data_IF_529256150172
#
_entry.id   IF_529256150172
#
_cell.length_a   1.000
_cell.length_b   1.000
_cell.length_c   1.000
_cell.angle_alpha   90.00
_cell.angle_beta   90.00
_cell.angle_gamma   90.00
#
_symmetry.space_group_name_H-M   'P 1'
#
loop_
_entity.id
_entity.type
_entity.pdbx_description
1 polymer ?
#
# COMPACT_ATOMS: atom_id res chain seq x y z
N UNK A 1 14.57 -2.29 64.76
CA UNK A 1 14.56 -3.06 63.44
C UNK A 1 13.19 -2.28 62.28
N UNK A 2 14.25 -1.34 61.38
CA UNK A 2 14.32 -1.72 60.24
C UNK A 2 12.64 -2.10 59.35
N UNK A 3 12.56 -1.39 58.34
CA UNK A 3 12.33 -0.71 57.22
C UNK A 3 11.72 -1.83 56.49
N UNK A 4 11.21 -0.56 55.24
CA UNK A 4 10.71 -1.37 54.07
C UNK A 4 10.45 -2.75 53.59
N UNK A 5 9.48 -3.30 52.57
CA UNK A 5 9.15 -2.67 51.30
C UNK A 5 8.16 -2.98 50.88
N UNK A 6 6.74 -2.37 50.46
CA UNK A 6 6.68 -2.29 48.74
C UNK A 6 6.00 -3.67 48.17
N UNK A 7 4.75 -3.35 47.69
CA UNK A 7 4.35 -4.08 46.90
C UNK A 7 3.06 -3.83 46.19
N UNK A 8 3.07 -2.35 46.02
CA UNK A 8 2.23 -1.70 44.89
C UNK A 8 2.06 -2.60 43.58
N UNK A 9 0.84 -3.40 43.51
CA UNK A 9 0.41 -3.96 42.08
C UNK A 9 0.33 -2.46 41.37
N UNK A 10 1.10 -2.55 40.66
CA UNK A 10 0.90 -1.68 39.05
C UNK A 10 0.03 -2.60 38.11
N UNK A 11 -1.17 -1.84 38.05
CA UNK A 11 -2.09 -2.32 37.20
C UNK A 11 -1.78 -2.23 35.56
N UNK A 12 -0.75 -3.01 34.96
CA UNK A 12 -0.52 -2.82 33.41
C UNK A 12 -1.37 -2.64 32.47
N UNK A 13 -1.42 -1.01 32.40
CA UNK A 13 -2.69 -0.72 31.13
C UNK A 13 -2.33 -1.59 30.05
N UNK A 14 -3.57 -1.75 29.88
CA UNK A 14 -3.78 -2.87 28.45
C UNK A 14 -3.84 -1.58 27.33
N UNK A 15 -2.22 -1.40 26.54
CA UNK A 15 -2.07 -0.50 25.75
C UNK A 15 -3.27 -1.18 24.41
N UNK A 16 -4.23 -0.59 24.07
CA UNK A 16 -5.04 -0.21 22.95
C UNK A 16 -4.26 0.28 21.97
N UNK A 17 -3.76 -1.01 21.27
CA UNK A 17 -3.30 -1.12 20.21
C UNK A 17 -4.74 -0.19 18.87
N UNK A 18 -4.85 1.13 19.02
CA UNK A 18 -5.60 2.04 17.94
C UNK A 18 -5.22 1.33 16.61
N UNK A 19 -6.32 0.45 17.07
CA UNK A 19 -6.76 0.39 14.80
C UNK A 19 -6.94 1.43 14.36
N UNK A 20 -5.40 2.04 13.65
CA UNK A 20 -6.09 2.93 12.63
C UNK A 20 -6.87 2.68 11.85
N UNK A 21 -7.93 3.56 11.88
CA UNK A 21 -9.02 3.49 11.06
C UNK A 21 -8.46 3.80 10.05
N UNK A 22 -8.78 3.45 9.00
CA UNK A 22 -8.18 3.84 7.65
C UNK A 22 -9.36 4.93 7.47
N UNK A 23 -9.01 5.53 6.59
CA UNK A 23 -9.92 6.54 5.92
C UNK A 23 -9.82 6.75 4.74
N UNK A 24 -11.24 7.05 4.21
CA UNK A 24 -11.28 7.08 2.95
C UNK A 24 -10.59 8.36 2.43
N UNK A 25 -10.26 8.14 1.50
CA UNK A 25 -8.71 9.10 1.03
C UNK A 25 -9.36 9.68 -0.02
N UNK A 26 -8.57 10.64 -0.16
CA UNK A 26 -9.08 11.51 -1.69
C UNK A 26 -8.22 10.62 -2.91
N UNK A 27 -8.95 10.90 -4.11
CA UNK A 27 -8.24 9.67 -4.99
C UNK A 27 -6.98 10.01 -5.86
N UNK A 28 -6.72 11.73 -5.70
CA UNK A 28 -5.65 12.03 -6.63
C UNK A 28 -4.60 11.87 -6.06
N UNK A 29 -4.57 12.26 -4.25
CA UNK A 29 -3.67 11.75 -3.77
C UNK A 29 -2.80 10.58 -3.32
N UNK A 30 -4.06 9.84 -3.50
CA UNK A 30 -3.84 8.24 -3.63
C UNK A 30 -3.22 7.88 -4.93
N UNK A 31 -3.88 8.44 -6.31
CA UNK A 31 -3.20 7.95 -7.55
C UNK A 31 -1.28 8.46 -7.53
N UNK A 32 -1.36 9.67 -7.14
CA UNK A 32 -0.03 10.31 -7.31
C UNK A 32 1.11 9.51 -5.88
N UNK A 33 0.58 8.83 -4.70
CA UNK A 33 1.36 8.26 -3.76
C UNK A 33 1.65 6.76 -4.56
N UNK A 34 0.84 6.16 -5.30
CA UNK A 34 0.80 5.05 -5.47
C UNK A 34 1.66 4.51 -7.09
N UNK A 35 1.24 5.67 -7.84
CA UNK A 35 2.15 5.76 -8.74
C UNK A 35 3.48 6.33 -8.67
N UNK A 36 3.71 6.83 -7.67
CA UNK A 36 5.50 6.97 -7.09
C UNK A 36 5.97 5.58 -6.45
N UNK A 37 5.14 4.63 -5.87
CA UNK A 37 5.48 3.83 -4.98
C UNK A 37 6.05 2.40 -6.08
N UNK A 38 4.93 2.42 -6.76
CA UNK A 38 5.13 1.39 -8.43
C UNK A 38 6.30 1.82 -9.00
N UNK A 39 6.05 2.71 -8.97
CA UNK A 39 7.52 3.37 -9.96
C UNK A 39 9.05 3.33 -9.26
N UNK A 40 9.29 3.62 -8.17
CA UNK A 40 10.00 3.35 -6.76
C UNK A 40 10.01 1.38 -7.12
N UNK A 41 9.59 1.00 -6.93
CA UNK A 41 9.76 -0.51 -7.12
C UNK A 41 9.81 -1.61 -8.19
N UNK A 42 9.81 -0.61 -9.17
CA UNK A 42 9.92 -1.00 -10.84
C UNK A 42 11.24 -0.39 -10.70
N UNK A 43 11.95 0.50 -10.65
CA UNK A 43 12.99 1.07 -10.69
C UNK A 43 13.90 0.10 -9.47
N UNK A 44 13.97 -0.41 -8.23
CA UNK A 44 14.25 -1.37 -7.38
C UNK A 44 14.36 -2.81 -7.74
N UNK A 45 13.48 -3.31 -9.11
CA UNK A 45 13.21 -4.61 -9.44
C UNK A 45 14.48 -5.27 -10.20
N UNK A 46 14.74 -6.40 -9.76
CA UNK A 46 15.85 -7.07 -10.46
C UNK A 46 14.98 -7.81 -11.60
N UNK A 47 13.48 -7.71 -11.57
CA UNK A 47 12.53 -8.61 -12.89
C UNK A 47 12.29 -7.93 -13.99
N UNK A 48 11.62 -7.81 -15.08
CA UNK A 48 11.54 -7.14 -15.95
C UNK A 48 9.78 -6.70 -15.64
N UNK A 49 8.96 -7.61 -15.54
CA UNK A 49 7.58 -7.28 -14.49
C UNK A 49 7.58 -7.67 -13.03
N UNK A 50 7.97 -7.01 -12.13
CA UNK A 50 7.83 -7.25 -10.64
C UNK A 50 6.17 -6.95 -10.40
N UNK A 51 5.99 -7.98 -9.49
CA UNK A 51 4.76 -9.08 -8.90
C UNK A 51 4.53 -8.81 -7.87
N UNK A 52 3.00 -8.13 -7.34
CA UNK A 52 3.00 -8.04 -5.79
C UNK A 52 1.78 -8.21 -5.81
N UNK A 53 1.36 -8.76 -4.01
CA UNK A 53 0.06 -9.35 -3.85
C UNK A 53 -0.51 -7.89 -4.18
N UNK A 54 -1.80 -7.53 -3.88
CA UNK A 54 -2.73 -5.99 -3.96
C UNK A 54 -2.65 -5.79 -2.13
N UNK A 55 -2.87 -7.26 -1.58
CA UNK A 55 -3.22 -7.17 -0.20
C UNK A 55 -1.70 -6.48 0.89
N UNK A 56 -0.63 -6.65 0.01
CA UNK A 56 0.68 -6.15 0.85
C UNK A 56 0.88 -4.92 0.34
N UNK A 57 0.66 -4.55 -1.30
CA UNK A 57 0.67 -3.08 -1.11
C UNK A 57 -0.47 -2.35 -0.97
N UNK A 58 -1.88 -2.35 -0.62
CA UNK A 58 -2.72 -1.41 0.17
C UNK A 58 -2.12 -1.68 1.73
N UNK A 59 -1.55 -2.04 2.27
CA UNK A 59 -0.69 -1.90 4.08
C UNK A 59 -0.15 -0.34 3.79
N UNK A 60 0.41 -0.49 2.75
CA UNK A 60 1.56 0.60 2.78
C UNK A 60 0.93 1.91 3.06
N UNK A 61 -0.41 1.82 2.39
CA UNK A 61 -0.94 3.43 2.20
C UNK A 61 -1.59 3.63 3.28
N UNK A 62 -1.90 4.80 4.27
CA UNK A 62 -3.49 4.36 5.13
C UNK A 62 -4.79 5.04 5.03
N UNK A 63 -5.05 4.10 3.37
CA UNK A 63 -6.41 4.74 2.67
C UNK A 63 -6.96 3.26 3.12
N UNK A 64 -8.38 3.26 2.76
CA UNK A 64 -8.82 1.33 2.61
C UNK A 64 -8.96 0.85 1.62
N UNK A 65 -8.63 -0.43 1.63
CA UNK A 65 -8.50 -1.18 0.47
C UNK A 65 -8.82 -1.07 -0.34
N UNK A 66 -10.34 -0.50 -0.37
CA UNK A 66 -11.75 -0.49 -1.74
C UNK A 66 -10.89 1.08 -2.62
N UNK A 67 -10.56 2.09 -1.96
CA UNK A 67 -9.93 2.54 -2.75
C UNK A 67 -8.19 2.72 -3.17
N UNK A 68 -7.82 1.89 -2.69
CA UNK A 68 -6.30 1.00 -2.89
C UNK A 68 -6.55 0.38 -4.22
N UNK A 69 -7.85 -0.63 -4.97
CA UNK A 69 -8.39 -1.55 -5.67
C UNK A 69 -8.34 -0.74 -6.85
N UNK A 70 -9.35 0.27 -6.88
CA UNK A 70 -10.11 1.21 -7.39
C UNK A 70 -8.64 2.00 -8.28
N UNK A 71 -7.82 2.85 -7.52
CA UNK A 71 -7.06 3.17 -7.68
C UNK A 71 -6.07 2.40 -8.76
N UNK A 72 -5.89 1.13 -8.35
CA UNK A 72 -4.78 0.22 -9.38
C UNK A 72 -5.57 -0.40 -10.46
N UNK A 73 -6.87 -0.31 -10.12
CA UNK A 73 -7.80 -0.65 -11.68
C UNK A 73 -8.11 0.21 -12.47
N UNK A 74 -7.84 1.56 -11.93
CA UNK A 74 -7.56 2.61 -13.24
C UNK A 74 -6.06 2.62 -13.96
N UNK A 75 -5.15 2.36 -12.91
CA UNK A 75 -3.72 2.17 -13.64
C UNK A 75 -3.66 1.27 -14.69
N UNK A 76 -4.46 -0.36 -14.51
CA UNK A 76 -4.73 -0.94 -15.56
C UNK A 76 -4.97 -0.70 -16.49
N UNK A 77 -6.25 0.13 -16.44
CA UNK A 77 -7.17 0.82 -17.98
C UNK A 77 -5.92 1.55 -18.52
N UNK A 78 -4.87 2.25 -17.66
CA UNK A 78 -3.49 3.22 -18.52
C UNK A 78 -2.90 2.18 -18.76
N UNK A 79 -2.94 0.94 -18.68
CA UNK A 79 -1.43 -0.02 -19.06
C UNK A 79 0.07 0.04 -18.23
N UNK A 80 -0.32 0.63 -17.27
CA UNK A 80 1.08 1.03 -15.97
C UNK A 80 1.24 -0.54 -14.72
N UNK A 81 -0.22 -0.69 -15.08
CA UNK A 81 -0.31 -2.02 -14.46
C UNK A 81 -1.02 -3.48 -15.14
N UNK A 82 -0.97 -4.55 -14.58
CA UNK A 82 -1.43 -5.92 -14.98
C UNK A 82 -1.82 -6.29 -14.31
N UNK A 83 -3.35 -7.24 -13.56
CA UNK A 83 -3.93 -7.58 -12.81
C UNK A 83 -4.24 -8.99 -13.55
N UNK A 84 -3.71 -10.17 -13.41
CA UNK A 84 -3.86 -11.13 -14.32
C UNK A 84 -4.75 -11.81 -14.08
N UNK A 85 -5.09 -12.05 -12.41
CA UNK A 85 -5.94 -12.88 -11.52
C UNK A 85 -7.44 -12.29 -11.40
N UNK A 86 -7.76 -11.30 -11.93
CA UNK A 86 -8.66 -10.39 -11.38
C UNK A 86 -9.98 -10.96 -11.98
N UNK A 87 -10.15 -12.14 -12.67
CA UNK A 87 -11.06 -12.63 -13.30
C UNK A 87 -11.85 -14.02 -12.63
N UNK A 88 -10.78 -14.71 -11.99
CA UNK A 88 -9.98 -15.95 -11.04
C UNK A 88 -10.10 -16.35 -9.78
N UNK A 89 -9.78 -15.18 -9.22
CA UNK A 89 -9.43 -15.15 -7.84
C UNK A 89 -10.13 -13.89 -6.86
N UNK A 90 -10.73 -14.35 -5.88
CA UNK A 90 -10.81 -13.21 -4.69
C UNK A 90 -9.94 -11.80 -4.93
N UNK A 91 -10.72 -10.75 -4.93
CA UNK A 91 -9.76 -9.25 -4.80
C UNK A 91 -8.64 -9.27 -3.86
N UNK A 92 -8.86 -10.00 -2.55
CA UNK A 92 -7.86 -10.05 -1.93
C UNK A 92 -6.69 -10.89 -2.31
N UNK A 93 -6.77 -11.59 -3.29
CA UNK A 93 -5.32 -12.41 -3.89
C UNK A 93 -5.02 -12.07 -5.02
N UNK A 94 -5.86 -10.81 -5.30
CA UNK A 94 -4.88 -10.98 -6.91
C UNK A 94 -3.59 -10.07 -6.56
N UNK A 95 -2.88 -10.52 -7.93
CA UNK A 95 -1.60 -9.72 -8.02
C UNK A 95 -1.22 -8.89 -9.03
N UNK A 96 -0.83 -7.78 -8.79
CA UNK A 96 -0.49 -6.52 -9.47
C UNK A 96 0.95 -6.70 -10.25
N UNK A 97 1.08 -6.81 -10.80
CA UNK A 97 2.24 -6.69 -12.58
C UNK A 97 2.52 -5.36 -12.88
N UNK A 98 4.04 -5.09 -12.10
CA UNK A 98 3.90 -3.54 -12.89
C UNK A 98 4.36 -3.17 -14.47
N UNK A 99 4.14 -2.65 -15.30
CA UNK A 99 4.05 -2.85 -16.75
C UNK A 99 5.33 -1.65 -16.93
N UNK A 100 6.07 -1.76 -18.07
CA UNK A 100 7.40 -0.78 -17.80
C UNK A 100 6.58 0.12 -18.43
N UNK A 101 5.45 0.54 -18.83
CA UNK A 101 4.68 2.21 -19.07
C UNK A 101 4.41 3.15 -17.79
N UNK A 102 4.64 2.28 -16.54
CA UNK A 102 4.93 2.83 -15.38
C UNK A 102 6.59 3.96 -15.58
N UNK A 103 7.41 3.91 -16.55
CA UNK A 103 8.53 4.91 -16.69
C UNK A 103 7.98 6.14 -17.16
N UNK A 104 7.08 6.06 -18.35
CA UNK A 104 6.51 7.50 -18.72
C UNK A 104 6.14 7.96 -17.38
N UNK A 105 5.53 8.09 -16.19
CA UNK A 105 6.11 8.90 -15.36
C UNK A 105 6.88 9.64 -15.01
N UNK A 106 8.74 9.30 -15.70
CA UNK A 106 9.22 10.10 -15.51
C UNK A 106 9.36 11.29 -16.43
N UNK A 107 9.01 11.29 -17.46
CA UNK A 107 9.00 12.33 -18.46
C UNK A 107 7.92 12.93 -18.26
N UNK A 108 6.71 12.74 -17.58
CA UNK A 108 5.41 13.43 -17.32
C UNK A 108 6.64 15.16 -16.10
N UNK A 109 7.00 14.44 -15.35
CA UNK A 109 7.87 15.22 -14.42
C UNK A 109 8.62 16.43 -15.04
N UNK A 110 9.33 16.20 -16.38
CA UNK A 110 10.07 17.49 -17.09
C UNK A 110 9.16 17.77 -18.16
N UNK A 111 8.07 17.81 -18.26
CA UNK A 111 6.78 18.56 -19.05
C UNK A 111 5.43 19.88 -18.29
N UNK A 112 6.71 20.14 -17.51
CA UNK A 112 6.00 21.51 -16.59
C UNK A 112 6.76 22.81 -16.87
#
# INVERSE_FOLDING_TARGET
MDAFVQSSRVPKLKESKRKKEKRPCDFESLLYDLRTELLERYKNANLPYPSYEIAELAKLFPCDFVDVVKVLLYLENSGMVLIPDKNSLPIQEWRVEIQPLILDLIFDRYNV
#
